data_IF_605617806771
#
_entry.id   IF_605617806771
#
_cell.length_a   1.000
_cell.length_b   1.000
_cell.length_c   1.000
_cell.angle_alpha   90.00
_cell.angle_beta   90.00
_cell.angle_gamma   90.00
#
_symmetry.space_group_name_H-M   'P 1'
#
loop_
_entity.id
_entity.type
_entity.pdbx_description
1 polymer ?
#
# COMPACT_ATOMS: atom_id res chain seq x y z
N UNK A 1 -2.20 -14.97 2.75
CA UNK A 1 -2.16 -13.82 1.17
C UNK A 1 -3.44 -13.57 1.07
N UNK A 2 -4.13 -12.37 1.40
CA UNK A 2 -5.51 -11.70 1.00
C UNK A 2 -5.73 -10.89 0.00
N UNK A 3 -7.05 -11.77 -1.13
CA UNK A 3 -6.94 -11.13 -2.12
C UNK A 3 -7.60 -10.04 -2.63
N UNK A 4 -7.77 -9.09 -1.39
CA UNK A 4 -8.30 -7.76 -1.42
C UNK A 4 -6.91 -6.73 -2.02
N UNK A 5 -5.97 -7.05 -1.27
CA UNK A 5 -4.46 -6.57 -1.48
C UNK A 5 -4.36 -6.62 -3.04
N UNK A 6 -4.51 -7.37 -3.42
CA UNK A 6 -3.63 -7.43 -5.05
C UNK A 6 -4.51 -6.62 -5.96
N UNK A 7 -5.72 -6.62 -6.09
CA UNK A 7 -6.66 -5.42 -6.73
C UNK A 7 -6.26 -3.90 -6.54
N UNK A 8 -5.96 -3.35 -5.16
CA UNK A 8 -5.74 -2.26 -4.81
C UNK A 8 -4.32 -1.73 -5.35
N UNK A 9 -3.47 -2.89 -5.38
CA UNK A 9 -1.40 -2.49 -5.59
C UNK A 9 -2.02 -2.48 -7.08
N UNK A 10 -2.74 -3.25 -7.87
CA UNK A 10 -2.93 -3.18 -9.21
C UNK A 10 -3.71 -1.71 -10.15
N UNK A 11 -4.79 -1.53 -9.32
CA UNK A 11 -5.32 -0.11 -9.55
C UNK A 11 -4.21 1.10 -9.19
N UNK A 12 -3.32 1.14 -8.09
CA UNK A 12 -2.19 1.67 -7.70
C UNK A 12 -1.67 2.01 -8.89
N UNK A 13 -1.12 0.55 -9.28
CA UNK A 13 0.08 0.82 -10.49
C UNK A 13 -0.50 1.46 -11.94
N UNK A 14 -1.25 1.33 -12.46
CA UNK A 14 -2.19 1.91 -13.33
C UNK A 14 -2.40 3.56 -13.30
N UNK A 15 -3.25 3.95 -11.99
CA UNK A 15 -3.23 5.35 -11.74
C UNK A 15 -1.86 5.84 -11.97
N UNK A 16 -0.90 5.65 -11.15
CA UNK A 16 0.57 6.09 -11.29
C UNK A 16 1.58 5.75 -12.37
N UNK A 17 1.23 4.97 -12.99
CA UNK A 17 1.88 4.52 -14.42
C UNK A 17 3.34 3.79 -13.53
N UNK A 18 3.54 3.20 -13.12
CA UNK A 18 4.45 2.49 -12.59
C UNK A 18 5.02 1.32 -12.97
N UNK A 19 6.26 0.91 -13.15
CA UNK A 19 6.47 -0.54 -13.41
C UNK A 19 6.28 -1.51 -12.53
N UNK A 20 6.50 -2.36 -13.16
CA UNK A 20 6.11 -4.16 -12.22
C UNK A 20 6.97 -4.10 -11.00
N UNK A 21 8.56 -3.96 -11.35
CA UNK A 21 9.47 -3.82 -10.35
C UNK A 21 9.17 -2.86 -9.27
N UNK A 22 8.67 -1.41 -9.82
CA UNK A 22 8.37 -0.36 -8.57
C UNK A 22 7.37 -0.35 -7.81
N UNK A 23 5.69 -1.68 -8.39
CA UNK A 23 5.15 -1.81 -7.57
C UNK A 23 5.77 -3.18 -6.80
N UNK A 24 6.49 -4.04 -7.44
CA UNK A 24 6.99 -5.01 -5.89
C UNK A 24 7.48 -4.43 -5.30
N UNK A 25 8.69 -2.86 -5.18
CA UNK A 25 9.00 -2.45 -4.36
C UNK A 25 7.62 -1.90 -3.69
N UNK A 26 6.52 -0.96 -4.12
CA UNK A 26 6.00 -0.59 -2.68
C UNK A 26 4.77 -1.42 -1.96
N UNK A 27 4.86 -3.22 -2.87
CA UNK A 27 4.09 -4.22 -2.04
C UNK A 27 4.98 -4.62 -0.62
N UNK A 28 6.68 -4.65 -1.05
CA UNK A 28 7.47 -4.92 0.22
C UNK A 28 6.97 -3.71 1.46
N UNK A 29 7.39 -2.54 0.56
CA UNK A 29 6.90 -1.69 1.87
C UNK A 29 5.80 -1.31 2.27
N UNK A 30 4.77 -1.41 1.68
CA UNK A 30 3.04 -1.81 2.57
C UNK A 30 3.29 -3.02 3.44
N UNK A 31 4.33 -4.15 3.51
CA UNK A 31 4.06 -5.22 4.33
C UNK A 31 5.13 -4.83 5.34
N UNK A 32 5.98 -4.18 5.35
CA UNK A 32 6.58 -3.33 6.19
C UNK A 32 6.03 -2.33 6.92
N UNK A 33 5.24 -1.66 6.46
CA UNK A 33 4.19 -1.10 7.45
C UNK A 33 3.59 -1.39 8.21
N UNK A 34 2.92 -2.06 7.56
CA UNK A 34 1.76 -3.09 8.14
C UNK A 34 2.13 -4.08 9.40
N UNK A 35 3.37 -4.24 8.88
CA UNK A 35 4.43 -5.25 10.21
C UNK A 35 4.38 -4.33 11.92
N UNK A 36 4.64 -2.84 11.47
CA UNK A 36 5.84 -1.82 11.90
C UNK A 36 3.89 -1.33 12.71
N UNK A 37 2.65 -0.90 12.00
CA UNK A 37 1.63 -0.22 12.25
C UNK A 37 1.32 -1.73 13.46
N UNK A 38 1.49 -2.37 13.52
CA UNK A 38 0.94 -3.57 14.50
C UNK A 38 1.44 -2.86 15.87
N UNK A 39 2.96 -2.91 15.61
CA UNK A 39 3.74 -2.61 16.99
C UNK A 39 3.62 -1.31 18.04
N UNK A 40 3.72 -0.06 16.54
CA UNK A 40 4.08 1.09 17.44
C UNK A 40 2.93 2.23 16.47
N UNK A 41 2.22 1.67 15.86
CA UNK A 41 0.61 2.74 15.14
C UNK A 41 1.15 3.73 14.70
N UNK A 42 2.09 3.78 13.50
CA UNK A 42 2.60 4.46 12.70
C UNK A 42 1.59 5.79 11.62
N UNK A 43 0.60 5.10 11.33
CA UNK A 43 -0.59 5.59 10.64
C UNK A 43 -1.75 5.52 10.96
N UNK A 44 -2.62 6.18 11.31
CA UNK A 44 -4.74 6.50 11.55
C UNK A 44 -4.97 4.67 11.74
N UNK A 45 -5.18 4.27 12.48
CA UNK A 45 -6.24 3.10 12.35
C UNK A 45 -6.92 2.63 11.14
N UNK A 46 -8.02 3.65 11.11
CA UNK A 46 -8.90 3.97 9.60
C UNK A 46 -8.17 4.10 8.47
N UNK A 47 -6.92 4.75 8.37
CA UNK A 47 -6.38 4.55 6.68
C UNK A 47 -5.96 3.48 6.44
N UNK A 48 -5.46 2.34 7.29
CA UNK A 48 -4.61 1.14 6.80
C UNK A 48 -5.79 0.53 6.30
N UNK A 49 -7.04 0.10 6.01
CA UNK A 49 -7.49 -0.46 4.69
C UNK A 49 -7.73 0.27 3.96
N UNK A 50 -7.14 1.98 3.70
CA UNK A 50 -7.15 2.11 2.41
C UNK A 50 -6.10 3.09 2.37
N UNK A 51 -4.74 1.83 2.37
CA UNK A 51 -3.31 2.39 2.21
C UNK A 51 -3.19 2.61 1.09
N UNK A 52 -3.62 1.85 -0.09
CA UNK A 52 -2.90 2.45 -1.84
C UNK A 52 -3.77 3.54 -2.03
N UNK A 53 -5.28 3.87 -2.08
CA UNK A 53 -6.21 4.93 -2.27
C UNK A 53 -5.52 6.44 -2.01
N UNK A 54 -5.59 6.12 -0.40
CA UNK A 54 -5.37 7.46 0.31
C UNK A 54 -4.08 7.72 0.86
N UNK A 55 -3.51 6.83 0.47
CA UNK A 55 -1.78 7.00 1.67
C UNK A 55 -1.46 7.61 0.02
N UNK A 56 -0.75 6.37 -0.53
CA UNK A 56 0.18 6.33 -1.87
C UNK A 56 -0.18 7.29 -3.27
N UNK A 57 -1.58 7.33 -3.27
CA UNK A 57 -2.22 8.22 -4.35
C UNK A 57 -2.00 9.74 -3.83
N UNK A 58 -1.90 10.30 -2.75
CA UNK A 58 -2.01 11.17 -2.39
C UNK A 58 -0.81 12.12 -1.92
N UNK A 59 0.58 11.49 -2.05
CA UNK A 59 1.83 11.27 -1.72
C UNK A 59 2.13 11.11 -3.40
N UNK A 60 2.05 11.22 -4.17
CA UNK A 60 2.45 10.42 -5.81
C UNK A 60 2.28 11.65 -6.79
#
# INVERSE_FOLDING_TARGET
MNHLSNIEATNFAKSVNVSRETLAKFQLYAELLKHWQKKINLIGSNTTDSLWERHFLDSA
#
